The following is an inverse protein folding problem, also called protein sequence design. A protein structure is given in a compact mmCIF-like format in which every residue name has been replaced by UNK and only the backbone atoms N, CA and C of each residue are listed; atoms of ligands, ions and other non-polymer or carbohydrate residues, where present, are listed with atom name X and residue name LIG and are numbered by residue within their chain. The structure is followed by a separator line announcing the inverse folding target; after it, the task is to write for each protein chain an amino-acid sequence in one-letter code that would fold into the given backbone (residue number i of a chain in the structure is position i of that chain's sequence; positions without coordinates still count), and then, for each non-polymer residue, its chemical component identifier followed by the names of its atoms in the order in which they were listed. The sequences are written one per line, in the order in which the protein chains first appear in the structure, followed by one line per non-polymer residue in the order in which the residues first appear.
data_IF_413999044104
#
_entry.id   IF_413999044104
#
_cell.length_a   1.000
_cell.length_b   1.000
_cell.length_c   1.000
_cell.angle_alpha   90.00
_cell.angle_beta   90.00
_cell.angle_gamma   90.00
#
_symmetry.space_group_name_H-M   'P 1'
#
loop_
_entity.id
_entity.type
_entity.pdbx_description
1 polymer ?
#
# COMPACT_ATOMS: atom_id res chain seq x y z
N UNK A 1 -69.69 19.54 -10.05
CA UNK A 1 -69.30 19.98 -9.22
C UNK A 1 -68.18 19.06 -8.59
N UNK A 2 -67.20 19.02 -9.01
CA UNK A 2 -65.70 17.78 -9.00
C UNK A 2 -64.77 18.95 -7.57
N UNK A 3 -64.74 17.94 -6.54
CA UNK A 3 -63.90 18.89 -5.85
C UNK A 3 -62.21 17.86 -5.88
N UNK A 4 -61.66 18.58 -6.26
CA UNK A 4 -59.84 18.37 -6.22
C UNK A 4 -59.17 18.46 -5.31
N UNK A 5 -58.85 16.84 -4.48
CA UNK A 5 -58.37 17.10 -3.21
C UNK A 5 -56.48 17.03 -3.76
N UNK A 6 -55.59 18.15 -3.06
CA UNK A 6 -54.62 18.56 -3.21
C UNK A 6 -53.68 18.03 -1.68
N UNK A 7 -52.85 16.88 -2.23
CA UNK A 7 -52.34 16.25 -1.77
C UNK A 7 -51.09 16.78 -0.82
N UNK A 8 -50.90 17.47 0.01
CA UNK A 8 -49.80 17.74 0.24
C UNK A 8 -48.68 16.75 0.81
N UNK A 9 -47.34 16.28 0.16
CA UNK A 9 -46.32 15.76 0.09
C UNK A 9 -45.80 16.12 1.32
N UNK A 10 -45.54 15.65 2.39
CA UNK A 10 -44.37 16.45 3.11
C UNK A 10 -43.48 15.43 2.84
N UNK A 11 -42.09 16.18 2.79
CA UNK A 11 -41.24 15.65 2.61
C UNK A 11 -40.35 15.93 3.89
N UNK A 12 -40.45 14.57 4.61
CA UNK A 12 -39.18 14.36 5.95
C UNK A 12 -38.35 13.83 5.24
N UNK A 13 -37.12 15.27 5.68
CA UNK A 13 -35.54 15.47 5.67
C UNK A 13 -35.57 14.88 7.18
N UNK A 14 -34.79 14.16 6.82
CA UNK A 14 -34.39 12.90 8.62
C UNK A 14 -32.68 13.65 8.48
N UNK A 15 -32.73 14.76 9.13
CA UNK A 15 -30.98 15.27 9.08
C UNK A 15 -30.38 14.16 10.47
N UNK A 16 -30.25 13.12 9.64
CA UNK A 16 -28.70 12.13 10.34
C UNK A 16 -27.84 12.97 10.86
N UNK A 17 -27.54 13.59 12.03
CA UNK A 17 -26.46 14.18 12.68
C UNK A 17 -25.66 12.95 12.96
N UNK A 18 -25.04 12.57 12.45
CA UNK A 18 -24.11 11.44 12.50
C UNK A 18 -22.48 12.36 12.82
N UNK A 19 -22.14 11.64 13.94
CA UNK A 19 -21.14 12.31 14.57
C UNK A 19 -19.68 11.81 13.59
N UNK A 20 -19.38 13.26 12.81
CA UNK A 20 -18.06 12.95 11.91
C UNK A 20 -17.30 11.79 12.43
N UNK A 21 -17.23 10.80 12.50
CA UNK A 21 -16.39 9.91 12.00
C UNK A 21 -15.38 10.67 11.83
N UNK A 22 -13.95 11.10 12.06
CA UNK A 22 -12.45 11.10 11.39
C UNK A 22 -12.36 10.05 10.09
N UNK A 23 -11.52 10.60 9.23
CA UNK A 23 -11.64 9.99 7.91
C UNK A 23 -10.80 9.19 8.49
N UNK A 24 -10.79 7.88 7.34
CA UNK A 24 -9.91 6.50 7.49
C UNK A 24 -9.16 7.17 6.47
N UNK A 25 -7.80 5.91 7.40
CA UNK A 25 -6.39 6.14 6.30
C UNK A 25 -6.44 4.30 5.49
N UNK A 26 -7.22 4.06 4.98
CA UNK A 26 -7.33 2.58 4.50
C UNK A 26 -6.52 1.59 3.87
N UNK A 27 -5.61 2.43 3.53
CA UNK A 27 -4.50 1.56 2.83
C UNK A 27 -2.83 2.50 3.26
N UNK A 28 -1.61 1.55 2.49
CA UNK A 28 -0.74 2.58 2.79
C UNK A 28 -0.79 3.91 1.59
N UNK A 29 -0.07 5.25 2.53
CA UNK A 29 -0.42 6.40 1.81
C UNK A 29 -2.27 6.84 1.47
N UNK A 30 -2.86 6.22 2.23
CA UNK A 30 -4.57 6.88 1.93
C UNK A 30 -4.96 6.40 0.86
N UNK A 31 -4.29 6.40 -0.43
CA UNK A 31 -5.20 6.29 -1.89
C UNK A 31 -4.71 5.35 -2.70
N UNK A 32 -5.52 5.12 -3.90
CA UNK A 32 -5.05 4.10 -4.53
C UNK A 32 -3.57 4.35 -5.72
N UNK A 33 -3.51 5.94 -5.43
CA UNK A 33 -2.60 6.81 -6.21
C UNK A 33 -1.14 7.29 -5.40
N UNK A 34 -1.47 6.26 -4.36
CA UNK A 34 -0.84 6.50 -2.89
C UNK A 34 0.17 8.11 -2.88
N UNK A 35 -1.01 8.95 -3.05
CA UNK A 35 -0.45 10.13 -2.89
C UNK A 35 -0.16 10.79 -1.42
N UNK A 36 -0.68 10.36 -0.45
CA UNK A 36 -0.88 10.48 0.81
C UNK A 36 -1.37 11.96 1.46
N UNK A 37 -2.43 12.12 0.60
CA UNK A 37 -3.18 13.42 0.84
C UNK A 37 -4.21 12.98 1.50
N UNK A 38 -4.54 13.57 3.04
CA UNK A 38 -5.76 14.07 3.89
C UNK A 38 -6.47 15.32 3.53
N UNK A 39 -7.78 15.15 3.51
CA UNK A 39 -8.87 16.65 3.35
C UNK A 39 -9.35 17.19 4.39
N UNK A 40 -8.77 16.06 6.18
CA UNK A 40 -8.42 16.27 7.36
C UNK A 40 -8.10 17.84 7.75
N UNK A 41 -8.49 18.15 8.79
CA UNK A 41 -8.34 19.50 9.46
C UNK A 41 -7.53 19.19 10.89
N UNK A 42 -6.02 19.16 10.94
CA UNK A 42 -6.05 19.08 12.19
C UNK A 42 -6.07 20.22 13.56
N UNK A 43 -5.76 19.91 14.89
CA UNK A 43 -5.80 21.31 15.32
C UNK A 43 -4.74 21.84 15.47
N UNK A 44 -4.97 23.29 15.72
CA UNK A 44 -3.44 24.08 15.36
C UNK A 44 -2.46 23.24 16.21
N UNK A 45 -2.81 22.95 17.93
CA UNK A 45 -1.92 22.49 19.03
C UNK A 45 -2.09 21.11 18.64
N UNK A 46 -0.84 20.53 18.54
CA UNK A 46 -1.00 18.52 18.31
C UNK A 46 -0.20 18.39 19.62
N UNK A 47 -0.75 17.58 20.20
CA UNK A 47 -0.13 16.70 21.35
C UNK A 47 0.22 15.55 21.32
N UNK A 48 0.89 14.73 22.55
CA UNK A 48 1.27 13.55 22.13
C UNK A 48 0.39 13.01 23.16
N UNK A 49 -0.22 12.25 22.77
CA UNK A 49 -1.50 11.50 23.27
C UNK A 49 -1.20 10.31 23.65
N UNK A 50 0.01 9.30 22.82
CA UNK A 50 0.18 7.79 23.90
C UNK A 50 1.48 7.57 23.13
N UNK A 51 2.37 6.70 23.54
CA UNK A 51 3.40 6.16 22.20
C UNK A 51 3.64 4.58 22.84
N UNK A 52 4.06 4.09 21.50
CA UNK A 52 3.86 2.33 21.69
C UNK A 52 5.01 2.09 21.15
N UNK A 53 6.41 1.33 21.89
CA UNK A 53 7.40 0.96 21.13
C UNK A 53 7.18 -0.77 20.66
N UNK A 54 6.95 -0.81 19.51
CA UNK A 54 7.08 -1.91 18.75
C UNK A 54 8.39 -3.07 18.73
N UNK A 55 8.57 -3.89 18.71
CA UNK A 55 9.74 -4.93 18.39
C UNK A 55 10.74 -4.44 16.97
N UNK A 56 11.46 -4.28 17.10
CA UNK A 56 12.52 -4.49 15.90
C UNK A 56 12.04 -5.52 14.48
N UNK A 57 11.50 -5.26 13.37
CA UNK A 57 11.20 -5.65 12.02
C UNK A 57 12.13 -6.98 11.68
N UNK A 58 11.90 -7.24 10.95
CA UNK A 58 12.84 -8.54 10.85
C UNK A 58 12.87 -8.35 8.88
N UNK A 59 13.81 -7.54 8.34
CA UNK A 59 13.76 -7.13 6.94
C UNK A 59 13.91 -8.18 5.88
N UNK A 60 13.24 -8.77 4.66
CA UNK A 60 13.18 -9.41 3.63
C UNK A 60 14.59 -9.66 3.25
N UNK A 61 15.56 -8.90 3.18
CA UNK A 61 17.11 -8.80 2.85
C UNK A 61 18.06 -8.17 3.97
N UNK A 62 19.20 -9.01 4.14
CA UNK A 62 20.30 -7.76 4.87
C UNK A 62 21.25 -7.27 4.65
N UNK A 63 21.07 -6.85 3.19
CA UNK A 63 21.94 -5.92 2.58
C UNK A 63 20.37 -4.74 2.68
N UNK A 64 21.10 -3.91 2.85
CA UNK A 64 20.11 -2.10 3.45
C UNK A 64 19.87 -1.37 2.01
N UNK A 65 20.43 -1.89 1.02
CA UNK A 65 19.78 -1.72 -0.64
C UNK A 65 18.94 -2.40 -1.23
N UNK A 66 18.52 -3.55 -0.46
CA UNK A 66 17.36 -4.16 -1.30
C UNK A 66 16.17 -4.37 0.31
N UNK A 67 16.39 -3.83 1.06
CA UNK A 67 15.32 -3.19 2.43
C UNK A 67 14.28 -2.34 1.72
N UNK A 68 13.66 -3.01 1.68
CA UNK A 68 12.16 -2.50 1.47
C UNK A 68 11.08 -2.52 2.27
N UNK A 69 10.78 -2.89 3.36
CA UNK A 69 10.06 -3.46 5.06
C UNK A 69 11.01 -3.16 6.03
N UNK A 70 11.71 -2.32 5.97
CA UNK A 70 12.43 -1.76 7.51
C UNK A 70 11.51 -0.82 8.48
N UNK A 71 10.29 -0.33 8.12
CA UNK A 71 9.27 0.40 9.10
C UNK A 71 8.37 -0.42 9.11
N UNK A 72 7.62 0.44 10.13
CA UNK A 72 6.06 0.05 10.17
C UNK A 72 5.45 0.89 9.59
N UNK A 73 4.19 0.15 8.82
CA UNK A 73 3.47 0.81 8.24
C UNK A 73 1.91 0.88 8.44
N UNK A 74 1.25 1.60 9.39
CA UNK A 74 0.23 1.80 9.45
C UNK A 74 -1.00 1.57 8.61
N UNK A 75 -2.26 1.35 8.69
CA UNK A 75 -3.40 2.30 8.47
C UNK A 75 -4.25 2.67 9.34
N UNK A 76 -5.51 3.24 9.25
CA UNK A 76 -6.63 3.46 10.48
C UNK A 76 -7.62 3.13 9.63
N UNK A 77 -8.68 2.26 9.97
CA UNK A 77 -10.15 2.12 9.96
C UNK A 77 -10.97 2.37 10.99
N UNK A 78 -11.34 3.56 11.12
CA UNK A 78 -12.64 3.49 12.28
C UNK A 78 -11.51 3.71 13.72
N UNK A 79 -11.67 3.33 14.28
CA UNK A 79 -10.94 3.11 16.16
C UNK A 79 -9.84 2.35 16.14
N UNK A 80 -9.26 1.78 15.11
CA UNK A 80 -8.42 1.00 14.96
C UNK A 80 -7.46 1.46 13.44
N UNK A 81 -6.07 1.43 14.84
CA UNK A 81 -4.68 1.42 14.32
C UNK A 81 -3.99 0.03 13.78
N UNK A 82 -3.96 -0.33 12.34
CA UNK A 82 -3.51 -1.96 12.06
C UNK A 82 -2.48 -1.82 11.50
N UNK A 83 -1.22 -2.71 11.83
CA UNK A 83 0.10 -3.14 11.98
C UNK A 83 0.19 -4.32 11.29
N UNK A 84 0.98 -4.18 9.84
CA UNK A 84 1.34 -5.69 9.99
C UNK A 84 3.06 -5.76 10.34
N UNK A 85 3.40 -6.90 10.68
CA UNK A 85 5.01 -7.16 11.26
C UNK A 85 5.67 -8.50 10.73
N UNK A 86 6.60 -8.56 10.01
CA UNK A 86 7.49 -9.24 9.72
C UNK A 86 8.37 -10.01 10.99
N UNK A 87 8.19 -9.61 11.79
CA UNK A 87 9.14 -9.66 13.46
C UNK A 87 8.48 -11.03 13.86
N UNK A 88 7.26 -10.98 14.16
CA UNK A 88 6.21 -12.42 14.49
C UNK A 88 4.84 -12.73 14.13
N UNK A 89 4.73 -12.84 12.17
CA UNK A 89 4.15 -12.76 11.21
C UNK A 89 2.69 -12.65 11.80
N UNK A 90 2.34 -10.96 12.03
CA UNK A 90 1.18 -10.45 12.79
C UNK A 90 0.45 -9.85 11.98
N UNK A 91 -0.72 -9.34 12.21
CA UNK A 91 -1.49 -8.06 12.17
C UNK A 91 -2.16 -7.85 13.49
N UNK A 92 -1.54 -6.75 14.06
CA UNK A 92 -2.04 -6.47 15.23
C UNK A 92 -2.80 -4.92 14.87
N UNK A 93 -4.67 -5.39 16.00
CA UNK A 93 -5.19 -3.88 15.87
C UNK A 93 -4.74 -3.05 17.40
N UNK A 94 -4.88 -1.65 17.34
CA UNK A 94 -4.24 -0.76 18.67
C UNK A 94 -5.21 0.23 18.44
N UNK A 95 -5.77 0.30 19.30
CA UNK A 95 -7.00 1.02 19.41
C UNK A 95 -6.59 2.72 19.21
N UNK A 96 -7.08 3.71 18.51
CA UNK A 96 -6.42 4.97 18.13
C UNK A 96 -7.00 6.08 18.98
N UNK A 97 -7.79 5.66 20.17
CA UNK A 97 -7.48 6.53 21.27
C UNK A 97 -6.70 6.45 22.73
N UNK A 98 -6.24 4.86 23.18
CA UNK A 98 -5.59 4.88 24.33
C UNK A 98 -4.38 4.11 23.32
N UNK A 99 -3.78 3.59 22.36
CA UNK A 99 -2.64 3.10 21.78
C UNK A 99 -2.93 1.60 22.85
N UNK A 100 -4.05 1.34 23.14
CA UNK A 100 -3.71 -1.06 24.04
C UNK A 100 -3.79 -1.20 22.63
N UNK A 101 -3.31 -2.35 22.71
CA UNK A 101 -3.69 -3.79 21.56
C UNK A 101 -5.52 -4.19 22.00
N UNK A 102 -6.01 -4.22 20.68
CA UNK A 102 -7.42 -4.76 20.69
C UNK A 102 -7.53 -6.24 20.72
N UNK A 103 -6.49 -6.72 19.53
CA UNK A 103 -6.13 -8.22 18.94
C UNK A 103 -5.13 -7.98 17.97
N UNK A 104 -4.75 -9.33 18.06
CA UNK A 104 -3.69 -10.10 17.41
C UNK A 104 -4.11 -10.81 16.09
N UNK A 105 -3.96 -11.31 14.97
CA UNK A 105 -3.83 -12.49 13.98
C UNK A 105 -2.50 -12.96 13.73
N UNK A 106 -2.60 -13.85 13.95
CA UNK A 106 -0.89 -14.88 13.29
C UNK A 106 -1.20 -14.77 11.71
N UNK A 107 -0.17 -15.13 10.89
CA UNK A 107 0.19 -15.91 9.92
C UNK A 107 1.22 -16.83 9.64
N UNK A 108 1.27 -17.89 8.83
CA UNK A 108 2.28 -18.71 8.72
C UNK A 108 3.54 -18.06 8.10
N UNK A 109 3.41 -16.83 7.75
CA UNK A 109 4.71 -16.22 7.63
C UNK A 109 5.10 -14.43 7.71
N UNK A 110 5.67 -13.99 7.49
CA UNK A 110 5.49 -12.25 7.69
C UNK A 110 4.70 -11.69 6.66
N UNK A 111 4.45 -10.66 7.65
CA UNK A 111 3.54 -9.58 6.81
C UNK A 111 4.36 -8.41 7.15
N UNK A 112 4.69 -8.07 5.65
CA UNK A 112 5.53 -6.90 5.45
C UNK A 112 4.97 -5.45 4.69
N UNK A 113 3.58 -5.83 4.33
CA UNK A 113 2.80 -4.45 3.19
C UNK A 113 1.83 -4.48 4.88
N UNK A 114 1.16 -2.80 4.48
CA UNK A 114 0.43 -2.43 5.70
C UNK A 114 -1.10 -3.01 4.73
N UNK A 115 -2.24 -3.26 5.65
CA UNK A 115 -3.12 -4.06 5.53
C UNK A 115 -3.72 -2.88 4.32
N UNK A 116 -5.20 -3.47 3.92
CA UNK A 116 -6.54 -2.20 2.92
C UNK A 116 -7.17 -2.84 3.93
N UNK A 117 -8.13 -1.88 3.59
CA UNK A 117 -9.70 -1.67 4.64
C UNK A 117 -10.75 -1.70 3.95
N UNK A 118 -11.41 -2.37 4.16
CA UNK A 118 -12.82 -1.89 2.85
C UNK A 118 -14.18 -2.82 4.48
N UNK A 119 -14.97 -1.87 4.08
CA UNK A 119 -16.27 -2.11 4.71
C UNK A 119 -16.27 -3.00 6.42
N UNK A 120 -15.14 -2.44 6.89
CA UNK A 120 -14.88 -2.92 8.08
C UNK A 120 -14.11 -4.38 8.15
N UNK A 121 -13.34 -4.45 7.10
CA UNK A 121 -12.41 -5.93 7.33
C UNK A 121 -11.18 -5.27 6.89
N UNK A 122 -9.78 -6.20 7.19
CA UNK A 122 -8.50 -5.46 6.35
C UNK A 122 -8.22 -6.73 5.64
N UNK A 123 -7.32 -6.44 4.40
CA UNK A 123 -6.69 -7.25 3.53
C UNK A 123 -5.40 -7.37 3.53
N UNK A 124 -4.55 -7.97 3.79
CA UNK A 124 -2.76 -8.03 3.83
C UNK A 124 -2.61 -9.42 3.44
N UNK A 125 -1.32 -9.25 2.46
CA UNK A 125 -0.76 -10.41 2.02
C UNK A 125 0.05 -11.12 3.57
N UNK A 126 0.76 -12.33 3.18
CA UNK A 126 1.66 -13.03 3.88
C UNK A 126 3.07 -13.55 3.11
N UNK A 127 3.99 -13.60 3.67
CA UNK A 127 5.38 -14.27 3.12
C UNK A 127 4.82 -16.03 2.62
N UNK A 128 3.94 -16.69 3.33
CA UNK A 128 2.96 -17.73 3.46
C UNK A 128 2.46 -18.31 1.76
N UNK A 129 2.29 -17.20 1.23
CA UNK A 129 1.80 -17.24 -0.11
C UNK A 129 0.55 -16.56 -0.01
N UNK A 130 -0.68 -16.33 1.02
CA UNK A 130 -1.84 -16.26 1.34
C UNK A 130 -1.82 -14.73 1.22
N UNK A 131 -3.10 -14.27 0.77
CA UNK A 131 -3.68 -13.04 1.38
C UNK A 131 -5.03 -13.80 1.98
N UNK A 132 -4.72 -12.92 3.23
CA UNK A 132 -5.76 -13.05 4.28
C UNK A 132 -6.76 -11.52 4.11
N UNK A 133 -8.23 -11.95 5.21
CA UNK A 133 -9.27 -11.23 5.12
C UNK A 133 -9.49 -11.39 6.69
N UNK A 134 -9.45 -10.45 7.01
CA UNK A 134 -10.08 -10.03 9.01
C UNK A 134 -11.00 -9.53 9.12
N UNK A 135 -12.07 -9.76 10.23
CA UNK A 135 -12.69 -8.71 10.88
C UNK A 135 -11.69 -7.19 11.40
N UNK A 136 -12.31 -6.15 11.05
CA UNK A 136 -11.27 -4.84 11.68
C UNK A 136 -11.12 -4.94 13.09
N UNK A 137 -12.81 -5.17 13.36
CA UNK A 137 -13.54 -4.86 14.88
C UNK A 137 -12.79 -6.28 16.05
N UNK A 138 -12.34 -7.61 15.86
CA UNK A 138 -12.52 -8.31 16.35
C UNK A 138 -10.82 -9.60 16.34
N UNK A 139 -10.32 -9.34 14.50
CA UNK A 139 -9.80 -9.96 14.00
C UNK A 139 -10.22 -11.39 13.69
N UNK A 140 -10.94 -11.49 13.93
CA UNK A 140 -11.82 -12.61 13.05
C UNK A 140 -11.58 -13.22 12.02
N UNK A 141 -11.34 -14.82 11.49
CA UNK A 141 -10.70 -14.51 10.00
C UNK A 141 -12.03 -14.56 9.49
N UNK A 142 -12.42 -13.79 7.98
CA UNK A 142 -12.77 -13.52 7.11
C UNK A 142 -12.96 -15.00 6.01
N UNK A 143 -12.23 -14.53 5.37
CA UNK A 143 -11.43 -15.15 4.35
C UNK A 143 -9.80 -15.73 4.47
N UNK A 144 -9.27 -16.52 3.48
CA UNK A 144 -8.26 -16.72 3.49
C UNK A 144 -8.04 -17.55 1.60
N UNK A 145 -7.02 -17.14 1.45
CA UNK A 145 -7.23 -17.17 -0.16
C UNK A 145 -5.42 -17.56 -0.53
N UNK A 146 -5.19 -18.86 -0.61
CA UNK A 146 -4.01 -18.98 -1.33
C UNK A 146 -3.45 -18.68 -2.74
N UNK A 147 -2.69 -18.21 -2.76
CA UNK A 147 -2.44 -17.02 -4.34
C UNK A 147 -1.38 -17.57 -5.44
N UNK A 148 -1.00 -18.62 -4.44
CA UNK A 148 0.11 -19.43 -5.01
C UNK A 148 -0.27 -20.77 -5.82
N UNK A 149 0.74 -21.22 -6.29
CA UNK A 149 0.66 -23.07 -7.08
C UNK A 149 0.56 -24.28 -5.97
N UNK A 150 1.11 -24.00 -5.01
CA UNK A 150 1.41 -24.73 -3.56
C UNK A 150 2.13 -24.64 -2.25
N UNK A 151 2.09 -25.35 -1.68
CA UNK A 151 2.67 -24.87 -0.15
C UNK A 151 4.50 -24.97 -0.17
N UNK A 152 5.00 -25.23 -1.44
CA UNK A 152 6.29 -25.28 -1.35
C UNK A 152 7.33 -24.21 -0.67
N UNK A 153 7.88 -24.72 0.31
CA UNK A 153 8.76 -23.36 1.15
C UNK A 153 10.06 -23.59 0.52
N UNK A 154 10.78 -22.10 0.78
CA UNK A 154 12.55 -22.20 1.13
C UNK A 154 12.49 -21.27 2.55
N UNK A 155 14.21 -21.50 2.37
CA UNK A 155 14.24 -20.26 3.88
C UNK A 155 14.77 -19.35 2.78
N UNK A 156 14.28 -17.65 3.66
CA UNK A 156 14.72 -16.65 3.04
C UNK A 156 15.17 -15.81 4.20
N UNK A 157 16.25 -15.40 3.79
CA UNK A 157 16.97 -14.59 5.39
C UNK A 157 16.28 -15.32 6.80
N UNK A 158 16.87 -16.67 6.70
CA UNK A 158 16.56 -17.50 8.41
C UNK A 158 15.28 -17.35 8.43
N UNK A 159 14.32 -17.58 7.86
CA UNK A 159 12.73 -17.83 7.51
C UNK A 159 12.50 -18.60 6.50
N UNK A 160 11.55 -19.84 7.02
CA UNK A 160 11.12 -20.15 5.99
C UNK A 160 9.21 -19.37 5.58
N UNK A 161 9.79 -19.33 4.04
CA UNK A 161 8.51 -18.76 3.45
C UNK A 161 8.47 -19.19 2.13
N UNK A 162 7.05 -18.69 1.60
CA UNK A 162 6.72 -19.61 0.25
C UNK A 162 7.92 -19.65 -0.79
N UNK A 163 7.79 -19.92 -1.58
CA UNK A 163 8.68 -19.78 -3.15
C UNK A 163 8.16 -18.79 -3.45
N UNK A 164 6.62 -18.58 -3.48
CA UNK A 164 5.81 -17.33 -3.82
C UNK A 164 5.01 -16.26 -2.87
N UNK A 165 5.89 -15.80 -2.00
CA UNK A 165 5.56 -14.54 -1.19
C UNK A 165 4.56 -13.53 -1.74
N UNK A 166 3.58 -13.24 -0.84
CA UNK A 166 2.28 -12.23 -1.37
C UNK A 166 3.69 -10.83 -1.14
N UNK A 167 4.61 -10.45 -1.85
CA UNK A 167 4.94 -9.22 -1.90
C UNK A 167 4.70 -7.87 -2.42
N UNK A 168 3.28 -8.30 -3.56
CA UNK A 168 3.18 -7.13 -4.36
C UNK A 168 1.99 -6.63 -3.40
N UNK A 169 2.31 -5.50 -2.52
CA UNK A 169 1.65 -4.80 -1.41
C UNK A 169 0.06 -4.59 -2.00
N UNK A 170 -0.86 -4.51 -1.41
CA UNK A 170 -2.30 -4.73 -2.00
C UNK A 170 -2.81 -3.04 -2.01
N UNK A 171 -3.47 -2.89 -3.10
CA UNK A 171 -4.57 -1.66 -3.34
C UNK A 171 -6.13 -1.94 -3.95
N UNK A 172 -6.66 -1.77 -2.89
CA UNK A 172 -8.02 -1.46 -2.62
C UNK A 172 -8.64 -0.32 -3.86
N UNK A 173 -9.49 -0.73 -4.70
CA UNK A 173 -9.78 0.03 -6.08
C UNK A 173 -11.71 -0.82 -5.78
N UNK A 174 -12.75 0.36 -6.11
CA UNK A 174 -13.71 0.01 -5.91
C UNK A 174 -14.26 -1.74 -5.69
N UNK A 175 -13.90 -1.59 -4.94
CA UNK A 175 -14.54 -2.99 -3.75
C UNK A 175 -13.59 -4.26 -4.35
N UNK A 176 -12.39 -3.90 -5.15
CA UNK A 176 -11.30 -4.89 -5.64
C UNK A 176 -10.62 -4.69 -5.26
N UNK A 177 -9.34 -5.72 -4.67
CA UNK A 177 -8.02 -6.03 -4.27
C UNK A 177 -7.27 -6.23 -5.58
N UNK A 178 -6.27 -5.49 -5.61
CA UNK A 178 -5.48 -6.40 -6.45
C UNK A 178 -3.86 -6.47 -5.70
N UNK A 179 -2.87 -7.34 -5.70
CA UNK A 179 -2.16 -8.07 -5.18
C UNK A 179 -1.03 -8.87 -5.98
N UNK A 180 0.23 -9.12 -5.79
CA UNK A 180 1.04 -9.46 -6.35
C UNK A 180 1.40 -10.96 -5.59
N UNK A 181 2.17 -11.83 -6.17
CA UNK A 181 2.86 -13.21 -5.40
C UNK A 181 3.95 -13.69 -6.36
N UNK A 182 5.19 -14.24 -5.66
CA UNK A 182 6.17 -14.61 -6.03
C UNK A 182 7.25 -13.57 -6.31
N UNK A 183 8.57 -13.62 -6.19
CA UNK A 183 9.50 -12.62 -6.36
C UNK A 183 10.65 -13.00 -6.99
N UNK A 184 10.67 -14.55 -7.84
CA UNK A 184 11.55 -14.85 -8.83
C UNK A 184 10.83 -15.07 -9.74
N UNK A 185 11.07 -14.50 -11.33
CA UNK A 185 10.75 -15.13 -11.90
C UNK A 185 9.96 -15.95 -12.86
N UNK A 186 11.48 -16.74 -12.57
CA UNK A 186 11.94 -18.53 -13.15
C UNK A 186 11.07 -19.33 -12.57
N UNK A 187 10.31 -19.14 -11.11
CA UNK A 187 9.78 -19.56 -10.46
C UNK A 187 7.86 -19.34 -10.85
N UNK A 188 7.60 -18.53 -10.80
CA UNK A 188 6.79 -17.65 -11.84
C UNK A 188 6.23 -16.23 -10.57
N UNK A 189 5.49 -15.20 -11.23
CA UNK A 189 4.91 -14.57 -10.11
C UNK A 189 3.53 -14.30 -10.91
N UNK A 190 2.67 -14.05 -10.10
CA UNK A 190 1.46 -14.13 -9.77
C UNK A 190 0.58 -12.41 -10.01
N UNK A 191 -0.25 -11.99 -10.38
CA UNK A 191 -0.86 -10.62 -10.59
C UNK A 191 -2.44 -11.11 -10.46
N UNK A 192 -3.30 -10.56 -9.20
CA UNK A 192 -4.14 -10.81 -8.87
C UNK A 192 -5.13 -10.01 -9.15
N UNK A 193 -6.43 -9.73 -9.33
CA UNK A 193 -7.54 -9.36 -8.74
C UNK A 193 -8.79 -10.03 -8.07
N UNK A 194 -9.23 -9.36 -7.20
CA UNK A 194 -10.16 -10.59 -6.41
C UNK A 194 -11.24 -9.64 -5.72
N UNK A 195 -12.48 -10.06 -5.44
CA UNK A 195 -13.57 -9.03 -4.91
C UNK A 195 -13.26 -9.55 -3.42
N UNK A 196 -12.98 -8.05 -2.53
CA UNK A 196 -12.82 -7.44 -1.04
C UNK A 196 -13.76 -8.32 -0.44
N UNK A 197 -14.89 -8.32 -0.67
CA UNK A 197 -15.42 -9.30 0.39
C UNK A 197 -15.83 -10.43 0.27
N UNK A 198 -15.46 -11.29 -0.78
CA UNK A 198 -15.53 -13.12 -1.00
C UNK A 198 -14.05 -13.59 -0.98
N UNK A 199 -13.12 -12.70 -1.65
CA UNK A 199 -11.89 -13.18 -2.21
C UNK A 199 -11.65 -13.91 -3.40
N UNK A 200 -13.02 -13.74 -3.93
CA UNK A 200 -13.20 -15.08 -5.44
C UNK A 200 -12.09 -14.06 -6.35
N UNK A 201 -11.76 -15.05 -7.17
CA UNK A 201 -10.77 -14.26 -8.09
C UNK A 201 -11.54 -14.01 -9.45
N UNK A 202 -11.51 -12.37 -9.40
CA UNK A 202 -12.26 -11.37 -10.79
C UNK A 202 -11.10 -11.82 -11.81
N UNK A 203 -9.77 -11.89 -12.31
CA UNK A 203 -8.50 -12.22 -12.62
C UNK A 203 -7.32 -12.64 -12.27
N UNK A 204 -6.67 -13.53 -12.93
CA UNK A 204 -5.22 -13.44 -12.69
C UNK A 204 -4.08 -13.63 -13.59
N UNK A 205 -3.12 -12.79 -13.68
CA UNK A 205 -2.10 -13.14 -14.34
C UNK A 205 -1.26 -13.58 -13.98
N UNK A 206 -0.85 -14.74 -14.85
CA UNK A 206 0.19 -16.03 -14.29
C UNK A 206 1.35 -16.39 -15.62
N UNK A 207 0.89 -15.58 -16.42
CA UNK A 207 2.02 -15.90 -17.53
C UNK A 207 2.92 -14.82 -18.19
N UNK A 208 2.99 -13.55 -17.46
CA UNK A 208 3.84 -12.85 -17.70
C UNK A 208 5.17 -12.67 -16.87
N UNK A 209 5.57 -13.59 -16.13
CA UNK A 209 6.47 -13.54 -15.56
C UNK A 209 8.00 -13.40 -15.77
N UNK A 210 8.45 -13.70 -16.81
CA UNK A 210 9.64 -13.46 -17.40
C UNK A 210 10.09 -13.71 -18.79
N UNK A 211 11.11 -12.41 -19.11
CA UNK A 211 11.75 -12.71 -20.11
C UNK A 211 13.41 -12.85 -20.32
N UNK A 212 13.61 -12.81 -21.74
CA UNK A 212 15.31 -13.27 -22.21
C UNK A 212 15.34 -12.16 -22.61
N UNK A 213 16.41 -10.96 -22.42
CA UNK A 213 16.82 -10.14 -23.16
C UNK A 213 18.26 -9.96 -22.67
N UNK A 214 18.82 -8.26 -23.39
CA UNK A 214 20.04 -7.76 -22.66
C UNK A 214 19.75 -6.98 -20.90
N UNK A 215 20.95 -7.74 -20.36
CA UNK A 215 20.70 -6.64 -18.88
C UNK A 215 21.77 -5.72 -18.96
N UNK A 216 21.85 -5.20 -17.90
CA UNK A 216 22.58 -3.63 -17.58
C UNK A 216 23.98 -3.99 -17.38
N UNK A 217 24.52 -4.84 -17.72
CA UNK A 217 25.74 -5.03 -18.29
C UNK A 217 25.95 -5.93 -19.73
N UNK A 218 25.22 -5.54 -20.68
CA UNK A 218 25.06 -6.17 -22.24
C UNK A 218 25.07 -7.32 -21.98
N UNK A 219 24.98 -8.44 -20.62
CA UNK A 219 24.93 -9.94 -20.98
C UNK A 219 23.40 -10.53 -21.36
N UNK A 220 23.22 -11.00 -21.93
CA UNK A 220 21.90 -11.90 -22.32
C UNK A 220 21.09 -12.97 -21.25
N UNK A 221 20.64 -12.74 -20.36
CA UNK A 221 19.94 -13.62 -19.19
C UNK A 221 18.22 -13.24 -19.26
N UNK A 222 17.93 -14.51 -18.42
CA UNK A 222 16.58 -14.27 -17.95
C UNK A 222 16.21 -13.39 -16.94
N UNK A 223 15.38 -12.80 -16.97
CA UNK A 223 14.83 -11.68 -16.02
C UNK A 223 13.71 -11.65 -16.18
N UNK A 224 12.92 -10.86 -15.37
CA UNK A 224 11.52 -10.52 -15.24
C UNK A 224 10.58 -9.66 -14.03
N UNK A 225 9.56 -10.04 -14.22
CA UNK A 225 8.66 -9.46 -12.94
C UNK A 225 9.20 -9.79 -11.60
N UNK A 226 9.68 -8.71 -10.75
CA UNK A 226 9.69 -9.69 -9.63
C UNK A 226 9.03 -8.35 -8.54
N UNK A 227 7.76 -8.55 -8.24
CA UNK A 227 6.75 -7.85 -7.49
C UNK A 227 7.11 -7.17 -6.13
N UNK A 228 7.89 -6.76 -5.92
CA UNK A 228 8.06 -6.29 -4.44
C UNK A 228 7.93 -4.55 -3.91
N UNK A 229 6.96 -4.46 -3.70
CA UNK A 229 6.23 -3.18 -2.83
C UNK A 229 4.83 -2.70 -3.75
N UNK A 230 4.60 -1.48 -3.19
CA UNK A 230 3.10 -1.30 -3.10
C UNK A 230 2.44 -0.99 -4.65
N UNK A 231 1.50 -1.77 -5.12
CA UNK A 231 0.81 -1.63 -6.25
C UNK A 231 0.17 -0.34 -5.67
N UNK A 232 -0.02 0.34 -7.07
CA UNK A 232 -1.12 1.44 -7.15
C UNK A 232 -1.48 1.50 -8.22
N UNK A 233 -3.21 1.90 -8.55
CA UNK A 233 -4.17 2.00 -9.37
C UNK A 233 -3.39 3.66 -10.39
N UNK A 234 -3.39 3.94 -11.86
CA UNK A 234 -3.37 4.62 -12.24
C UNK A 234 -4.89 5.18 -13.01
N UNK A 235 -5.59 5.77 -12.18
CA UNK A 235 -6.95 5.74 -12.64
C UNK A 235 -7.08 6.70 -13.57
N UNK A 236 -6.49 7.21 -14.10
CA UNK A 236 -6.09 8.20 -15.92
C UNK A 236 -6.50 6.98 -16.64
N UNK A 237 -5.23 6.71 -16.53
CA UNK A 237 -5.40 5.58 -18.11
C UNK A 237 -5.69 3.82 -17.58
N UNK A 238 -6.35 3.40 -16.39
CA UNK A 238 -7.16 2.29 -16.09
C UNK A 238 -6.14 1.56 -15.63
N UNK A 239 -4.49 1.98 -15.65
CA UNK A 239 -3.53 0.71 -15.32
C UNK A 239 -3.36 0.25 -13.69
N UNK A 240 -3.14 -0.65 -13.27
CA UNK A 240 -2.55 -1.27 -12.70
C UNK A 240 -1.29 -1.38 -12.56
N UNK A 241 -0.04 -0.69 -11.39
CA UNK A 241 1.38 -0.42 -11.81
C UNK A 241 1.74 -0.85 -10.40
N UNK A 242 2.92 -2.27 -11.34
CA UNK A 242 3.51 -3.07 -10.35
C UNK A 242 4.77 -2.73 -10.15
N UNK A 243 5.17 -2.39 -8.88
CA UNK A 243 6.71 -2.14 -8.83
C UNK A 243 7.51 -3.79 -9.07
N UNK A 244 8.56 -3.42 -9.62
CA UNK A 244 9.22 -4.77 -10.03
C UNK A 244 11.25 -5.02 -9.55
N UNK A 245 11.52 -4.12 -8.26
CA UNK A 245 12.77 -3.80 -7.91
C UNK A 245 13.13 -3.05 -8.70
N UNK A 246 14.33 -3.39 -9.04
CA UNK A 246 15.14 -2.77 -10.65
C UNK A 246 14.85 -2.55 -11.87
N UNK A 247 14.18 -2.84 -12.23
CA UNK A 247 12.56 -3.03 -12.84
C UNK A 247 12.09 -1.17 -13.15
N UNK A 248 11.84 -0.83 -13.93
CA UNK A 248 10.77 -0.09 -14.32
C UNK A 248 9.31 -0.92 -13.89
N UNK A 249 8.36 -0.33 -13.17
CA UNK A 249 6.69 -0.99 -12.71
C UNK A 249 6.29 -1.57 -14.48
N UNK A 250 5.66 -2.42 -14.15
CA UNK A 250 4.72 -3.26 -14.89
C UNK A 250 3.69 -2.47 -14.84
N UNK A 251 2.93 -2.37 -16.11
CA UNK A 251 1.87 -1.70 -16.71
C UNK A 251 0.33 -3.10 -17.05
N UNK A 252 -0.64 -3.26 -16.10
CA UNK A 252 -1.74 -3.94 -16.20
C UNK A 252 -2.95 -3.66 -16.53
N UNK A 253 -3.71 -4.19 -17.54
CA UNK A 253 -4.76 -3.47 -17.49
C UNK A 253 -5.84 -3.99 -16.30
N UNK A 254 -6.10 -3.17 -15.24
CA UNK A 254 -6.76 -3.15 -14.56
C UNK A 254 -8.34 -3.73 -14.27
N UNK A 255 -8.71 -4.08 -15.85
CA UNK A 255 -9.95 -4.58 -15.89
C UNK A 255 -10.05 -6.07 -16.16
N UNK A 256 -8.84 -6.44 -16.51
CA UNK A 256 -8.54 -7.64 -17.54
C UNK A 256 -7.22 -8.66 -17.07
N UNK A 257 -6.28 -8.04 -16.66
CA UNK A 257 -5.12 -8.29 -15.81
C UNK A 257 -3.68 -8.48 -17.07
N UNK A 258 -4.66 -7.65 -18.28
CA UNK A 258 -3.49 -7.93 -19.48
C UNK A 258 -2.21 -7.13 -18.96
N UNK A 259 -1.14 -8.08 -19.06
CA UNK A 259 0.60 -7.04 -19.19
C UNK A 259 -0.02 -5.91 -20.54
N UNK A 260 0.54 -4.39 -20.27
CA UNK A 260 0.29 -3.99 -21.16
C UNK A 260 1.91 -3.67 -21.64
N UNK A 261 2.62 -3.50 -20.38
CA UNK A 261 3.99 -3.06 -20.99
C UNK A 261 4.99 -3.43 -19.85
N UNK A 262 5.79 -4.04 -19.88
CA UNK A 262 7.19 -4.37 -18.78
C UNK A 262 8.89 -4.47 -19.80
N UNK A 263 10.02 -3.64 -19.16
CA UNK A 263 10.59 -3.59 -19.61
C UNK A 263 11.79 -4.12 -18.66
N UNK A 264 12.93 -4.86 -19.19
CA UNK A 264 14.01 -5.28 -18.33
C UNK A 264 14.91 -3.96 -17.95
N UNK A 265 15.83 -3.76 -17.04
CA UNK A 265 16.57 -2.56 -16.90
C UNK A 265 17.55 -2.12 -17.92
N UNK A 266 17.82 -1.56 -18.33
CA UNK A 266 18.18 -0.41 -19.43
C UNK A 266 19.76 -0.65 -18.57
N UNK A 267 21.00 -0.80 -19.68
CA UNK A 267 22.23 -0.27 -19.31
C UNK A 267 22.56 0.58 -18.78
N UNK A 268 23.27 0.73 -17.28
CA UNK A 268 23.96 1.70 -16.75
C UNK A 268 22.42 3.00 -15.95
N UNK A 269 21.23 2.34 -16.03
CA UNK A 269 20.31 2.83 -15.32
C UNK A 269 19.54 1.80 -14.44
N UNK A 270 19.48 2.35 -13.46
CA UNK A 270 18.34 1.46 -12.24
C UNK A 270 17.11 2.49 -12.16
N UNK A 271 15.80 2.27 -12.81
CA UNK A 271 14.90 3.36 -13.37
C UNK A 271 13.76 2.59 -12.09
N UNK A 272 14.05 1.38 -11.18
CA UNK A 272 13.20 0.92 -10.39
C UNK A 272 13.12 1.32 -9.03
N UNK A 273 12.13 1.07 -8.30
CA UNK A 273 12.00 1.10 -7.06
C UNK A 273 10.84 1.01 -6.20
N UNK A 274 10.93 0.81 -4.97
CA UNK A 274 10.15 -0.15 -4.39
C UNK A 274 8.80 -0.04 -4.53
N UNK A 275 8.16 1.37 -4.61
CA UNK A 275 7.18 1.79 -4.88
C UNK A 275 6.82 3.34 -5.79
N UNK A 276 5.72 3.42 -6.49
CA UNK A 276 5.46 4.33 -7.39
C UNK A 276 4.42 5.65 -6.52
N UNK A 277 4.46 6.58 -6.99
CA UNK A 277 3.02 7.17 -6.09
C UNK A 277 2.22 8.47 -7.72
N UNK A 278 1.27 8.44 -7.51
CA UNK A 278 0.39 10.15 -8.69
C UNK A 278 1.60 10.69 -7.93
N UNK A 279 1.51 12.05 -8.42
CA UNK A 279 2.25 13.22 -7.85
C UNK A 279 0.78 14.13 -7.16
N UNK A 280 0.46 14.78 -6.26
CA UNK A 280 -0.15 15.36 -6.01
C UNK A 280 -0.30 16.42 -7.01
N UNK A 281 -1.38 17.33 -6.64
CA UNK A 281 -2.06 18.28 -7.44
C UNK A 281 -0.69 19.49 -7.28
N UNK A 282 -0.54 19.69 -5.72
CA UNK A 282 0.61 20.26 -5.99
C UNK A 282 2.18 20.66 -5.95
N UNK A 283 2.79 18.98 -6.11
CA UNK A 283 3.88 18.55 -6.75
C UNK A 283 3.61 18.38 -8.44
N UNK A 284 2.16 18.68 -8.92
CA UNK A 284 2.68 18.49 -10.71
C UNK A 284 2.33 20.16 -10.75
N UNK A 285 1.97 20.74 -9.69
CA UNK A 285 2.10 22.29 -9.94
C UNK A 285 4.13 22.34 -10.11
N UNK A 286 4.06 22.17 -8.85
CA UNK A 286 5.84 22.45 -8.27
C UNK A 286 6.45 22.08 -9.32
N UNK A 287 6.33 20.52 -10.06
CA UNK A 287 7.35 20.06 -11.07
C UNK A 287 6.99 20.87 -12.82
N UNK A 288 5.81 21.49 -13.07
CA UNK A 288 5.49 22.40 -13.85
C UNK A 288 6.19 23.79 -13.82
N UNK A 289 6.32 24.56 -12.77
CA UNK A 289 7.20 25.17 -12.51
C UNK A 289 8.78 25.21 -12.78
N UNK A 290 9.15 23.66 -12.55
CA UNK A 290 10.57 23.77 -12.89
C UNK A 290 10.92 23.27 -13.90
N UNK A 291 9.99 23.18 -14.96
CA UNK A 291 10.13 22.68 -15.74
C UNK A 291 10.68 20.77 -16.03
N UNK A 292 10.24 20.54 -15.18
CA UNK A 292 10.76 18.87 -15.08
C UNK A 292 9.04 18.43 -15.48
N UNK A 293 9.13 18.23 -16.73
CA UNK A 293 7.97 17.31 -17.80
C UNK A 293 8.21 15.78 -17.05
N UNK A 294 7.20 15.37 -16.57
CA UNK A 294 6.78 13.96 -16.40
C UNK A 294 6.64 13.43 -17.91
N UNK A 295 7.61 12.28 -18.24
CA UNK A 295 7.13 11.78 -19.43
C UNK A 295 5.60 11.47 -19.43
N UNK A 296 5.03 11.99 -20.87
CA UNK A 296 4.31 12.44 -21.26
C UNK A 296 2.70 10.91 -21.56
N UNK A 297 3.57 9.64 -20.96
CA UNK A 297 2.54 8.78 -21.23
C UNK A 297 3.16 8.25 -19.19
N UNK A 298 3.40 8.69 -18.81
CA UNK A 298 3.81 8.03 -17.27
C UNK A 298 3.18 9.09 -16.29
N UNK A 299 2.22 8.86 -15.98
CA UNK A 299 0.82 9.52 -14.74
C UNK A 299 1.61 9.19 -13.01
N UNK A 300 2.62 8.60 -13.31
CA UNK A 300 2.92 8.42 -11.56
C UNK A 300 4.73 8.58 -11.39
N UNK A 301 5.26 8.49 -10.66
CA UNK A 301 6.86 8.78 -10.01
C UNK A 301 7.24 7.54 -9.30
N UNK A 302 8.48 6.80 -9.64
CA UNK A 302 9.11 6.13 -9.05
C UNK A 302 10.03 6.39 -7.77
N UNK A 303 9.65 5.73 -6.84
CA UNK A 303 10.79 6.80 -5.55
C UNK A 303 11.70 5.47 -5.46
N UNK A 304 13.19 6.45 -5.48
CA UNK A 304 14.34 5.42 -4.86
C UNK A 304 14.39 5.81 -3.75
N UNK A 305 13.41 5.85 -2.96
CA UNK A 305 13.26 6.00 -1.19
C UNK A 305 14.53 5.01 -0.69
N UNK A 306 15.88 5.20 0.01
CA UNK A 306 16.55 4.54 0.14
C UNK A 306 16.72 5.17 1.95
N UNK A 307 16.09 4.37 2.99
CA UNK A 307 15.59 4.88 4.42
C UNK A 307 17.16 5.12 5.11
N UNK A 308 17.86 5.59 4.01
CA UNK A 308 20.03 5.65 4.95
C UNK A 308 20.04 6.80 4.37
N UNK A 309 19.74 7.50 3.12
CA UNK A 309 20.59 8.86 2.60
C UNK A 309 20.38 9.52 3.69
N UNK A 310 20.74 10.47 4.33
CA UNK A 310 21.55 11.80 5.43
C UNK A 310 20.91 12.50 4.04
N UNK A 311 19.85 13.44 4.84
CA UNK A 311 20.09 14.58 3.93
C UNK A 311 18.28 14.98 2.78
N UNK A 312 18.47 13.71 2.23
CA UNK A 312 16.96 13.59 1.10
C UNK A 312 15.54 13.89 2.42
N UNK A 313 14.80 14.86 1.93
CA UNK A 313 13.50 14.53 2.42
C UNK A 313 12.95 14.04 1.65
N UNK A 314 12.70 12.40 1.95
CA UNK A 314 12.43 11.58 1.62
C UNK A 314 10.55 11.06 1.24
N UNK A 315 10.17 10.63 0.20
CA UNK A 315 8.52 10.98 0.00
C UNK A 315 7.83 9.88 1.29
N UNK A 316 8.48 9.08 1.94
CA UNK A 316 7.91 8.50 3.30
C UNK A 316 7.67 9.52 4.27
N UNK A 317 8.20 10.28 4.41
CA UNK A 317 8.39 11.39 5.31
C UNK A 317 7.60 12.66 4.96
N UNK A 318 6.87 12.26 4.05
CA UNK A 318 5.82 13.79 3.68
C UNK A 318 4.34 13.28 3.41
N UNK A 319 3.64 13.72 3.55
CA UNK A 319 1.59 14.16 4.02
C UNK A 319 1.75 15.65 3.68
N UNK A 320 0.20 15.55 3.06
CA UNK A 320 0.16 16.71 2.47
C UNK A 320 -1.97 16.44 3.17
N UNK A 321 -1.87 17.75 4.32
CA UNK A 321 -2.97 17.74 5.02
C UNK A 321 -3.96 19.19 4.91
N UNK A 322 -5.27 18.64 4.44
CA UNK A 322 -5.67 20.26 4.06
C UNK A 322 -5.39 20.82 2.98
N UNK A 323 -4.49 20.34 1.78
CA UNK A 323 -3.93 20.85 0.86
C UNK A 323 -2.44 21.84 1.70
N UNK A 324 -1.92 21.07 2.97
CA UNK A 324 -0.88 21.89 3.31
C UNK A 324 0.34 20.67 3.26
N UNK A 325 1.38 20.82 2.77
CA UNK A 325 2.74 19.86 2.66
C UNK A 325 3.24 19.79 4.21
N UNK A 326 3.15 18.52 5.25
CA UNK A 326 3.97 18.55 6.52
C UNK A 326 5.01 17.63 6.29
N UNK A 327 6.45 18.17 6.64
CA UNK A 327 7.07 17.09 6.42
C UNK A 327 7.25 16.75 8.70
N UNK A 328 7.93 15.51 9.08
CA UNK A 328 8.57 15.67 10.31
C UNK A 328 8.92 16.53 10.82
N UNK A 329 10.35 17.01 9.82
CA UNK A 329 11.29 17.88 10.33
C UNK A 329 11.24 19.38 10.00
N UNK A 330 9.79 19.80 10.20
CA UNK A 330 8.92 20.89 10.49
C UNK A 330 8.86 20.99 12.10
N UNK A 331 9.18 19.81 12.77
CA UNK A 331 8.36 20.08 14.37
C UNK A 331 7.45 20.29 15.12
N UNK A 332 6.40 19.60 14.22
CA UNK A 332 4.96 19.43 14.46
C UNK A 332 5.50 18.68 16.17
N UNK A 333 5.63 17.95 15.76
CA UNK A 333 6.35 16.64 17.39
C UNK A 333 7.52 17.20 17.76
N UNK A 334 7.21 17.61 19.14
CA UNK A 334 8.56 17.73 19.84
C UNK A 334 9.25 16.18 20.54
N UNK A 335 9.30 15.65 19.28
CA UNK A 335 9.84 13.90 19.51
C UNK A 335 11.03 14.15 18.88
N UNK A 336 12.34 13.89 19.85
CA UNK A 336 13.60 13.23 19.42
C UNK A 336 13.28 12.02 19.10
N UNK A 337 12.59 11.55 18.27
CA UNK A 337 12.66 10.61 16.95
C UNK A 337 13.74 9.86 16.26
N UNK A 338 13.94 9.08 16.39
CA UNK A 338 14.93 7.95 14.93
C UNK A 338 14.15 8.68 13.55
N UNK A 339 14.58 7.92 12.97
CA UNK A 339 14.11 8.15 10.97
C UNK A 339 12.84 7.68 11.12
N UNK A 340 11.88 8.64 10.90
CA UNK A 340 10.71 8.07 10.42
C UNK A 340 10.15 7.73 9.50
N UNK A 341 9.36 6.47 9.20
CA UNK A 341 8.93 5.62 8.10
C UNK A 341 7.74 6.02 7.91
N UNK A 342 6.86 6.51 8.37
CA UNK A 342 5.38 6.77 7.81
C UNK A 342 4.89 7.63 8.85
N UNK A 343 4.22 8.88 8.32
CA UNK A 343 3.13 9.26 8.74
C UNK A 343 1.96 9.22 8.01
N UNK A 344 0.84 9.50 8.75
CA UNK A 344 -0.35 8.99 8.64
C UNK A 344 -1.79 10.37 9.34
N UNK A 345 -2.92 10.72 8.65
CA UNK A 345 -3.33 11.48 9.37
C UNK A 345 -4.83 10.82 9.46
N UNK A 346 -5.69 10.01 10.29
CA UNK A 346 -7.16 9.71 10.50
C UNK A 346 -7.77 10.27 11.76
N UNK A 347 -8.92 10.10 11.57
CA UNK A 347 -9.39 10.72 13.38
C UNK A 347 -8.84 11.78 13.76
N UNK A 348 -9.31 12.98 13.34
CA UNK A 348 -8.02 14.22 13.33
C UNK A 348 -7.14 14.22 14.24
N UNK A 349 -6.39 12.99 13.97
CA UNK A 349 -4.88 12.45 14.80
C UNK A 349 -3.56 12.57 13.67
N UNK A 350 -2.84 13.00 13.67
CA UNK A 350 -1.65 13.20 13.20
C UNK A 350 -0.62 11.63 13.87
#
# INVERSE_FOLDING_TARGET
MTIKAFLKRTIIVSIFSGSALGADWPMWRNDTGRTAQSAEVLADNLSLQWSRRLPPLKPAYRDNRLQFDAGYEPIVLGKRLLVGSSRDDSVTAFDTETGEEVWKFFTDGPVRFAPVGCEGRIIFGSDDGCLYCVNASDGLLVWKKRAVPSKRKVIGNERMISVWPVRGGPVLHEGRVYFAAGVWPLEGTFVFCVDALTGETIWRNDRSSYRYGVHPHNARAFGGLAPQGYLLIDDETGHLIVPSSQAYPAKFDMKTGELKSFELPAPGRLPGGWFASTPSELERQKLKRRGLLFDKEVNYRVHEDKPHFKGEKGVRNKITVAGREMHFSDGYLDIQAGLIHSMLVADEKL
#
